data_IF_776726216265
#
_entry.id   IF_776726216265
#
_cell.length_a   1.000
_cell.length_b   1.000
_cell.length_c   1.000
_cell.angle_alpha   90.00
_cell.angle_beta   90.00
_cell.angle_gamma   90.00
#
_symmetry.space_group_name_H-M   'P 1'
#
loop_
_entity.id
_entity.type
_entity.pdbx_description
1 polymer ?
#
# COMPACT_ATOMS: atom_id res chain seq x y z
N UNK A 1 -18.90 -8.31 -0.27
CA UNK A 1 -18.52 -8.30 -1.95
C UNK A 1 -17.26 -8.33 -2.38
N UNK A 2 -16.73 -9.36 -3.26
CA UNK A 2 -15.91 -9.41 -3.90
C UNK A 2 -15.31 -9.06 -5.24
N UNK A 3 -14.16 -8.16 -5.69
CA UNK A 3 -14.39 -7.83 -7.16
C UNK A 3 -13.00 -8.29 -7.24
N UNK A 4 -12.45 -8.89 -8.32
CA UNK A 4 -11.26 -8.92 -9.02
C UNK A 4 -10.60 -8.32 -10.60
N UNK A 5 -9.45 -7.81 -10.94
CA UNK A 5 -9.10 -7.79 -12.28
C UNK A 5 -9.78 -6.20 -12.10
N UNK A 6 -9.65 -5.22 -11.37
CA UNK A 6 -10.31 -4.34 -11.89
C UNK A 6 -9.12 -3.11 -12.63
N UNK A 7 -8.71 -3.16 -13.24
CA UNK A 7 -7.11 -2.66 -14.13
C UNK A 7 -7.73 -1.78 -15.37
N UNK A 8 -6.92 -0.81 -15.72
CA UNK A 8 -6.93 -0.49 -17.47
C UNK A 8 -8.29 0.59 -17.27
N UNK A 9 -9.30 0.57 -17.92
CA UNK A 9 -10.11 1.47 -18.07
C UNK A 9 -11.64 0.97 -17.03
N UNK A 10 -10.86 0.19 -15.88
CA UNK A 10 -11.91 -0.25 -15.05
C UNK A 10 -12.58 1.25 -14.11
N UNK A 11 -14.04 1.49 -14.04
CA UNK A 11 -14.45 2.50 -13.36
C UNK A 11 -14.63 2.79 -11.72
N UNK A 12 -13.48 2.31 -11.29
CA UNK A 12 -13.34 1.80 -9.91
C UNK A 12 -14.05 3.06 -8.67
N UNK A 13 -13.81 4.00 -9.24
CA UNK A 13 -14.35 5.59 -8.18
C UNK A 13 -16.25 5.48 -8.64
N UNK A 14 -16.39 4.86 -9.83
CA UNK A 14 -17.98 4.36 -10.00
C UNK A 14 -18.48 3.57 -8.83
N UNK A 15 -17.56 2.32 -9.12
CA UNK A 15 -17.90 1.24 -8.70
C UNK A 15 -17.76 1.59 -6.92
N UNK A 16 -16.83 1.70 -6.03
CA UNK A 16 -16.55 2.10 -5.11
C UNK A 16 -17.77 3.41 -4.56
N UNK A 17 -18.44 4.21 -5.61
CA UNK A 17 -19.53 5.17 -4.79
C UNK A 17 -20.86 4.90 -4.95
N UNK A 18 -20.83 3.63 -5.75
CA UNK A 18 -21.93 2.49 -5.60
C UNK A 18 -22.59 1.60 -4.61
N UNK A 19 -21.14 1.08 -4.07
CA UNK A 19 -20.88 0.51 -3.23
C UNK A 19 -20.73 0.95 -1.78
N UNK A 20 -20.55 2.46 -2.04
CA UNK A 20 -20.99 3.15 -0.53
C UNK A 20 -22.98 3.27 -0.31
N UNK A 21 -23.11 3.10 -1.36
CA UNK A 21 -24.77 3.00 -1.17
C UNK A 21 -25.47 1.66 -0.89
N UNK A 22 -24.65 0.76 -0.69
CA UNK A 22 -25.07 -0.51 -0.19
C UNK A 22 -24.93 -0.35 1.75
N UNK A 23 -26.12 -0.61 2.50
CA UNK A 23 -26.33 -0.21 3.48
C UNK A 23 -25.96 -1.57 4.86
N UNK A 24 -25.79 -2.84 3.94
CA UNK A 24 -25.76 -4.04 4.40
C UNK A 24 -24.58 -4.29 3.89
N UNK A 25 -23.66 -4.15 3.11
CA UNK A 25 -22.57 -4.70 2.55
C UNK A 25 -21.62 -3.98 3.62
N UNK A 26 -20.86 -4.36 4.21
CA UNK A 26 -19.63 -4.80 5.59
C UNK A 26 -18.54 -5.46 5.22
N UNK A 27 -18.61 -6.32 4.22
CA UNK A 27 -16.86 -6.93 4.04
C UNK A 27 -16.93 -6.87 2.41
N UNK A 28 -15.77 -6.02 2.17
CA UNK A 28 -15.20 -5.86 0.59
C UNK A 28 -13.87 -6.48 0.25
N UNK A 29 -13.97 -6.86 -1.27
CA UNK A 29 -12.48 -7.82 -1.24
C UNK A 29 -12.54 -6.98 -2.63
N UNK A 30 -11.41 -6.38 -2.79
CA UNK A 30 -10.83 -6.11 -4.23
C UNK A 30 -9.34 -6.49 -4.80
N UNK A 31 -9.30 -7.23 -5.44
CA UNK A 31 -7.89 -7.86 -5.72
C UNK A 31 -7.86 -7.89 -7.34
N UNK A 32 -6.40 -7.32 -6.92
CA UNK A 32 -5.44 -6.55 -8.51
C UNK A 32 -6.55 -5.56 -8.95
N UNK A 33 -6.44 -4.26 -8.27
CA UNK A 33 -7.10 -3.46 -8.44
C UNK A 33 -5.48 -2.37 -9.34
N UNK A 34 -6.42 -1.49 -10.31
CA UNK A 34 -5.48 0.07 -10.18
C UNK A 34 -6.33 0.88 -9.14
N UNK A 35 -5.42 1.32 -8.93
CA UNK A 35 -5.28 2.66 -7.43
C UNK A 35 -4.91 3.91 -8.26
N UNK A 36 -5.89 4.85 -8.52
CA UNK A 36 -6.04 5.87 -8.98
C UNK A 36 -5.99 6.77 -7.94
N UNK A 37 -5.89 8.30 -8.53
CA UNK A 37 -5.82 10.15 -7.61
C UNK A 37 -7.61 10.05 -7.99
N UNK A 38 -8.14 9.93 -6.62
CA UNK A 38 -9.55 9.52 -6.28
C UNK A 38 -9.72 8.28 -5.62
N UNK A 39 -9.60 7.49 -5.85
CA UNK A 39 -9.68 5.91 -5.01
C UNK A 39 -9.70 6.44 -3.00
N UNK A 40 -9.12 7.46 -2.73
CA UNK A 40 -9.26 7.35 -1.40
C UNK A 40 -9.65 8.18 -1.01
N UNK A 41 -10.82 9.16 -1.47
CA UNK A 41 -12.22 10.09 -1.73
C UNK A 41 -13.12 9.04 -1.85
N UNK A 42 -13.32 8.50 -3.48
CA UNK A 42 -14.25 7.04 -3.52
C UNK A 42 -14.45 6.25 -2.11
N UNK A 43 -13.24 5.61 -1.66
CA UNK A 43 -13.19 4.90 -0.64
C UNK A 43 -13.55 5.34 0.84
N UNK A 44 -13.46 6.33 1.31
CA UNK A 44 -13.82 7.07 1.98
C UNK A 44 -15.12 7.05 2.53
N UNK A 45 -16.49 7.24 1.00
CA UNK A 45 -17.24 7.26 1.41
C UNK A 45 -18.44 5.73 2.07
N UNK A 46 -17.50 4.14 1.32
CA UNK A 46 -17.85 3.37 1.90
C UNK A 46 -17.94 3.33 3.19
N UNK A 47 -17.85 3.77 3.83
CA UNK A 47 -18.36 3.67 5.91
C UNK A 47 -19.41 2.74 6.28
N UNK A 48 -20.08 1.92 5.77
CA UNK A 48 -20.56 1.00 6.50
C UNK A 48 -19.39 -0.74 5.97
N UNK A 49 -18.73 -0.36 5.49
CA UNK A 49 -17.14 -1.39 5.74
C UNK A 49 -16.47 -1.33 6.50
N UNK A 50 -16.48 -3.07 7.25
CA UNK A 50 -16.05 -3.42 8.61
C UNK A 50 -14.74 -4.14 8.00
N UNK A 51 -14.92 -4.57 6.81
CA UNK A 51 -13.65 -5.74 6.81
C UNK A 51 -13.12 -5.39 5.52
N UNK A 52 -12.23 -5.08 4.78
CA UNK A 52 -11.39 -5.10 3.73
C UNK A 52 -10.17 -5.63 3.26
N UNK A 53 -10.16 -6.41 2.36
CA UNK A 53 -9.22 -7.13 1.70
C UNK A 53 -8.49 -6.09 0.36
N UNK A 54 -7.69 -5.58 0.37
CA UNK A 54 -7.05 -4.66 -0.83
C UNK A 54 -5.63 -5.01 -1.47
N UNK A 55 -5.78 -5.83 -2.90
CA UNK A 55 -4.34 -6.63 -3.15
C UNK A 55 -4.43 -5.09 -4.71
N UNK A 56 -3.45 -3.74 -4.58
CA UNK A 56 -3.17 -3.23 -5.57
C UNK A 56 -2.55 -4.08 -6.51
N UNK A 57 -2.76 -3.08 -7.87
CA UNK A 57 -1.83 -3.62 -8.73
C UNK A 57 -0.60 -2.74 -9.37
N UNK A 58 0.24 -2.48 -9.62
CA UNK A 58 1.38 -2.04 -9.29
C UNK A 58 2.34 -1.74 -10.68
N UNK A 59 1.73 -0.67 -11.54
CA UNK A 59 2.31 -0.88 -12.88
C UNK A 59 3.04 0.00 -13.04
N UNK A 60 2.86 1.64 -12.53
CA UNK A 60 3.66 2.54 -12.45
C UNK A 60 3.08 3.27 -11.37
N UNK A 61 4.29 3.76 -10.76
CA UNK A 61 4.60 4.71 -9.09
C UNK A 61 3.66 3.95 -7.59
N UNK A 62 4.62 3.04 -7.46
CA UNK A 62 4.02 1.79 -6.53
C UNK A 62 4.14 2.87 -5.32
N UNK A 63 4.72 3.81 -5.15
CA UNK A 63 4.97 4.78 -3.61
C UNK A 63 3.65 5.78 -3.84
N UNK A 64 2.84 6.34 -4.98
CA UNK A 64 1.81 6.74 -5.16
C UNK A 64 1.06 5.89 -4.61
N UNK A 65 0.75 4.67 -5.47
CA UNK A 65 0.15 3.27 -4.82
C UNK A 65 -0.52 3.21 -3.74
N UNK A 66 0.70 2.99 -3.02
CA UNK A 66 0.63 2.53 -1.45
C UNK A 66 0.12 3.71 -0.65
N UNK A 67 1.03 5.41 -1.00
CA UNK A 67 0.28 6.19 -0.33
C UNK A 67 -1.42 6.49 -0.23
N UNK A 68 -2.19 6.37 -1.82
CA UNK A 68 -3.65 6.58 -1.87
C UNK A 68 -4.15 5.31 -1.15
N UNK A 69 -3.28 3.85 -1.32
CA UNK A 69 -3.88 3.39 -0.35
C UNK A 69 -4.15 3.15 1.20
N UNK A 70 -2.89 3.77 1.70
CA UNK A 70 -3.06 3.99 3.06
C UNK A 70 -3.94 5.78 3.91
N UNK A 71 -3.55 6.48 2.63
CA UNK A 71 -4.91 7.39 2.97
C UNK A 71 -6.37 7.07 2.95
N UNK A 72 -6.54 6.27 2.20
CA UNK A 72 -7.91 6.50 1.84
C UNK A 72 -8.16 5.14 2.83
N UNK A 73 -7.65 4.27 3.13
CA UNK A 73 -8.03 3.42 4.27
C UNK A 73 -8.26 4.15 5.81
N UNK A 74 -7.12 4.92 6.12
CA UNK A 74 -7.16 6.04 7.19
C UNK A 74 -8.50 6.61 7.26
N UNK A 75 -9.08 7.38 5.98
CA UNK A 75 -10.37 7.90 6.53
C UNK A 75 -11.47 6.84 6.76
N UNK A 76 -10.89 5.21 6.62
CA UNK A 76 -12.33 4.57 7.56
C UNK A 76 -12.05 4.28 9.17
N UNK A 77 -11.15 4.71 9.49
CA UNK A 77 -10.54 4.59 10.73
C UNK A 77 -11.57 4.68 12.00
N UNK A 78 -12.91 5.29 11.61
CA UNK A 78 -13.85 4.60 12.46
C UNK A 78 -14.90 3.66 12.34
N UNK A 79 -14.88 3.12 11.42
CA UNK A 79 -16.13 1.87 10.87
C UNK A 79 -14.75 0.44 10.65
N UNK A 80 -13.41 0.54 9.86
CA UNK A 80 -13.03 -0.45 9.39
C UNK A 80 -12.48 -1.12 11.01
N UNK A 81 -12.80 -2.39 10.94
CA UNK A 81 -12.98 -3.39 11.93
C UNK A 81 -11.40 -4.45 11.66
N UNK A 82 -11.50 -4.74 10.59
CA UNK A 82 -10.47 -5.56 9.66
C UNK A 82 -10.00 -5.06 8.54
N UNK A 83 -8.52 -5.15 8.51
CA UNK A 83 -7.84 -4.12 6.96
C UNK A 83 -6.57 -5.81 6.75
N UNK A 84 -6.92 -6.03 5.64
CA UNK A 84 -6.01 -7.13 4.83
C UNK A 84 -5.01 -6.06 3.68
N UNK A 85 -3.91 -5.90 3.67
CA UNK A 85 -3.62 -5.43 2.36
C UNK A 85 -2.16 -6.77 2.15
N UNK A 86 -2.83 -7.37 0.70
CA UNK A 86 -2.06 -8.18 -0.15
C UNK A 86 -1.02 -7.50 -0.96
N UNK A 87 0.35 -7.55 -0.37
CA UNK A 87 1.90 -7.22 -1.06
C UNK A 87 1.93 -8.28 -1.91
N UNK A 88 2.50 -8.05 -2.96
CA UNK A 88 3.01 -9.02 -4.06
C UNK A 88 4.22 -9.27 -4.04
N UNK A 89 4.77 -10.44 -3.99
CA UNK A 89 6.22 -10.75 -4.42
C UNK A 89 7.25 -9.76 -5.43
N UNK A 90 6.34 -9.76 -6.27
CA UNK A 90 6.69 -9.17 -7.24
C UNK A 90 7.12 -7.73 -7.10
N UNK A 91 6.45 -6.95 -6.42
CA UNK A 91 6.37 -5.18 -5.77
C UNK A 91 7.77 -5.08 -4.70
N UNK A 92 7.62 -6.41 -3.78
CA UNK A 92 9.00 -6.63 -2.72
C UNK A 92 10.16 -6.87 -3.36
N UNK A 93 10.36 -7.42 -4.37
CA UNK A 93 11.49 -7.90 -4.95
C UNK A 93 12.07 -6.67 -6.11
N UNK A 94 11.17 -5.91 -6.90
CA UNK A 94 11.49 -4.72 -7.39
C UNK A 94 11.76 -3.67 -6.58
N UNK A 95 11.30 -3.58 -5.01
CA UNK A 95 12.27 -2.47 -4.41
C UNK A 95 12.93 -3.22 -3.67
N UNK A 96 13.41 -3.79 -3.39
CA UNK A 96 14.73 -4.65 -3.25
C UNK A 96 16.00 -4.15 -3.98
N UNK A 97 15.68 -4.55 -5.70
CA UNK A 97 16.25 -4.12 -6.95
C UNK A 97 16.52 -2.40 -6.64
N UNK A 98 15.67 -1.57 -6.63
CA UNK A 98 16.07 -0.32 -5.86
C UNK A 98 16.57 0.09 -5.05
N UNK A 99 16.45 -0.52 -4.05
CA UNK A 99 17.76 -0.51 -3.12
C UNK A 99 18.73 -0.83 -2.98
N UNK A 100 19.09 -1.73 -3.97
CA UNK A 100 20.24 -2.54 -4.22
C UNK A 100 21.11 -1.69 -5.72
N UNK A 101 20.10 -0.85 -6.08
CA UNK A 101 20.76 -0.08 -7.44
C UNK A 101 21.54 1.07 -6.31
N UNK A 102 20.51 1.92 -5.67
CA UNK A 102 20.77 3.05 -4.80
C UNK A 102 21.76 3.07 -4.09
N UNK A 103 22.28 1.93 -3.52
CA UNK A 103 23.35 1.70 -2.49
C UNK A 103 24.41 1.45 -3.37
N UNK A 104 24.63 0.73 -4.83
CA UNK A 104 25.79 0.67 -5.49
C UNK A 104 25.63 2.02 -5.98
N UNK A 105 25.01 3.17 -6.68
CA UNK A 105 24.96 3.83 -7.30
C UNK A 105 25.93 5.07 -6.24
N UNK A 106 25.66 4.81 -4.83
CA UNK A 106 26.55 5.91 -3.93
C UNK A 106 27.97 5.68 -3.50
N UNK A 107 28.28 3.74 -3.43
CA UNK A 107 29.35 3.10 -3.58
C UNK A 107 30.40 3.68 -4.79
N UNK A 108 29.47 4.28 -6.16
CA UNK A 108 31.00 3.92 -6.82
C UNK A 108 30.87 5.56 -7.07
N UNK A 109 30.03 6.42 -5.93
CA UNK A 109 30.31 7.83 -6.08
C UNK A 109 31.94 8.18 -4.87
N UNK A 110 31.73 7.55 -4.07
CA UNK A 110 32.75 7.12 -3.11
C UNK A 110 33.69 6.42 -2.92
N UNK A 111 35.10 6.79 -3.85
CA UNK A 111 35.52 6.03 -3.72
C UNK A 111 36.56 5.56 -2.46
N UNK A 112 37.17 4.35 -2.23
CA UNK A 112 37.85 3.45 -1.39
C UNK A 112 37.82 3.01 0.13
N UNK A 113 36.88 2.57 0.94
CA UNK A 113 37.25 1.46 1.64
C UNK A 113 36.82 0.10 1.76
N UNK A 114 38.14 -0.70 2.06
CA UNK A 114 37.92 -2.40 1.59
C UNK A 114 37.74 -3.08 2.48
N UNK A 115 36.67 -2.93 3.69
CA UNK A 115 36.25 -3.17 4.82
C UNK A 115 34.67 -3.20 4.69
N UNK A 116 33.35 -3.99 3.93
CA UNK A 116 32.33 -3.86 4.01
C UNK A 116 31.94 -5.35 3.86
N UNK A 117 31.70 -5.93 5.62
CA UNK A 117 30.84 -7.53 5.80
C UNK A 117 29.76 -7.13 4.38
N UNK A 118 29.63 -8.31 4.17
CA UNK A 118 28.33 -9.32 3.45
C UNK A 118 27.18 -8.69 3.71
N UNK A 119 26.77 -7.48 3.15
CA UNK A 119 25.36 -7.00 3.91
C UNK A 119 24.51 -7.47 3.54
N UNK A 120 23.58 -7.76 4.59
CA UNK A 120 22.17 -8.54 4.30
C UNK A 120 21.37 -7.92 3.36
N UNK A 121 20.63 -9.35 2.51
CA UNK A 121 20.22 -8.63 1.65
C UNK A 121 18.76 -8.31 1.68
N UNK A 122 18.13 -7.35 1.64
CA UNK A 122 17.06 -6.93 1.89
C UNK A 122 16.06 -8.10 1.75
N UNK A 123 15.14 -8.77 2.61
CA UNK A 123 14.67 -9.65 2.28
C UNK A 123 13.21 -9.84 1.96
N UNK A 124 13.14 -8.63 0.84
CA UNK A 124 11.67 -8.96 0.36
C UNK A 124 10.87 -8.18 1.52
N UNK A 125 10.89 -6.97 2.17
CA UNK A 125 10.38 -7.00 3.43
C UNK A 125 10.39 -5.48 3.39
N UNK A 126 10.18 -4.96 2.23
CA UNK A 126 10.31 -3.19 2.14
C UNK A 126 8.85 -3.05 1.14
N UNK A 127 8.32 -2.14 1.85
CA UNK A 127 7.50 -1.50 0.07
C UNK A 127 8.21 0.28 -0.20
N UNK A 128 7.97 0.90 -1.32
CA UNK A 128 8.25 2.44 -1.53
C UNK A 128 7.09 3.43 -1.14
N UNK A 129 7.75 4.05 -0.67
CA UNK A 129 6.59 5.06 0.01
C UNK A 129 6.47 6.82 -0.73
N UNK A 130 5.69 7.69 -0.08
CA UNK A 130 5.87 8.75 -0.67
C UNK A 130 6.33 9.59 0.80
N UNK A 131 7.32 10.20 0.89
CA UNK A 131 7.73 11.30 2.41
C UNK A 131 6.93 12.05 2.15
N UNK A 132 6.52 12.24 3.57
CA UNK A 132 5.70 13.44 4.24
C UNK A 132 6.07 14.89 3.57
N UNK A 133 5.25 15.31 2.79
CA UNK A 133 6.17 16.64 2.76
C UNK A 133 5.64 17.20 3.76
N UNK A 134 7.02 17.85 4.91
CA UNK A 134 7.44 18.91 5.87
C UNK A 134 8.52 17.97 6.76
N UNK A 135 8.88 17.28 7.00
CA UNK A 135 9.99 16.58 7.83
C UNK A 135 11.00 17.53 8.41
N UNK A 136 10.89 19.10 7.13
CA UNK A 136 12.48 19.41 7.40
C UNK A 136 11.43 21.27 7.88
N UNK A 137 10.51 21.32 8.61
CA UNK A 137 9.62 22.61 9.00
C UNK A 137 9.86 24.15 8.17
N UNK A 138 10.14 23.67 6.87
CA UNK A 138 10.45 24.83 5.81
C UNK A 138 8.60 24.69 4.96
N UNK A 139 7.68 25.52 4.91
CA UNK A 139 6.65 25.29 3.90
C UNK A 139 6.98 24.97 2.40
N UNK A 140 5.94 23.93 2.24
CA UNK A 140 6.09 23.24 1.05
C UNK A 140 6.13 24.60 -0.01
N UNK A 141 7.30 24.38 -0.97
CA UNK A 141 7.18 25.31 -2.40
C UNK A 141 6.06 24.82 -3.20
N UNK A 142 5.33 25.44 -3.62
CA UNK A 142 4.98 24.84 -5.21
C UNK A 142 5.94 24.21 -5.99
N UNK A 143 5.88 22.95 -6.71
CA UNK A 143 6.92 22.30 -7.61
C UNK A 143 8.09 21.35 -6.44
N UNK A 144 8.16 20.87 -5.18
CA UNK A 144 8.28 20.04 -4.45
C UNK A 144 8.24 18.92 -5.12
N UNK A 145 9.12 18.50 -5.78
CA UNK A 145 9.10 16.63 -6.53
C UNK A 145 8.97 15.98 -5.30
N UNK A 146 7.92 14.97 -5.13
CA UNK A 146 7.73 14.17 -4.17
C UNK A 146 9.04 13.24 -3.84
N UNK A 147 9.50 13.31 -2.73
CA UNK A 147 10.88 12.33 -2.85
C UNK A 147 9.89 10.85 -2.46
N UNK A 148 10.63 9.60 -3.47
CA UNK A 148 10.53 8.69 -3.00
C UNK A 148 11.44 8.18 -2.14
N UNK A 149 10.36 7.45 -0.60
CA UNK A 149 11.31 6.44 0.29
C UNK A 149 11.13 5.01 0.55
N UNK A 150 12.26 4.44 1.01
CA UNK A 150 11.18 2.83 1.35
C UNK A 150 11.20 2.21 2.42
N UNK A 151 10.14 1.92 2.48
CA UNK A 151 9.39 1.47 4.14
C UNK A 151 9.47 0.14 4.46
N UNK A 152 10.02 -0.07 5.54
CA UNK A 152 9.62 -1.83 6.25
C UNK A 152 8.37 -2.03 6.71
N UNK A 153 8.15 -3.66 6.28
CA UNK A 153 6.64 -4.06 6.66
C UNK A 153 6.54 -3.36 7.93
N UNK A 154 7.64 -3.81 8.80
CA UNK A 154 7.21 -3.80 10.40
C UNK A 154 7.21 -2.89 10.69
N UNK A 155 7.35 -1.48 10.14
CA UNK A 155 7.46 0.00 10.39
C UNK A 155 6.04 0.27 9.94
N UNK A 156 5.57 -0.21 8.59
CA UNK A 156 4.35 -0.22 7.80
C UNK A 156 3.51 -0.38 8.61
N UNK A 157 3.22 -1.64 9.22
CA UNK A 157 2.30 -2.10 10.40
C UNK A 157 2.34 -1.13 11.61
N UNK A 158 3.16 -0.43 12.02
CA UNK A 158 3.06 0.26 13.32
C UNK A 158 2.17 1.84 12.88
N UNK A 159 2.77 2.16 11.44
CA UNK A 159 2.30 3.03 10.98
C UNK A 159 0.83 2.82 10.61
N UNK A 160 -0.06 2.11 10.06
CA UNK A 160 -0.86 1.36 10.00
C UNK A 160 -1.79 1.14 11.04
N UNK A 161 -1.20 0.90 12.21
CA UNK A 161 -1.50 0.55 13.57
C UNK A 161 -2.09 2.27 14.07
N UNK A 162 -0.98 3.03 14.19
CA UNK A 162 -1.37 4.65 14.14
C UNK A 162 -2.64 4.90 13.79
N UNK A 163 -2.42 4.90 12.61
CA UNK A 163 -3.66 5.50 11.68
C UNK A 163 -4.86 4.96 11.87
N UNK A 164 -5.05 3.42 12.26
CA UNK A 164 -6.15 2.91 12.40
C UNK A 164 -6.06 1.82 13.83
N UNK A 165 -5.75 2.82 14.86
CA UNK A 165 -5.88 2.12 16.24
C UNK A 165 -6.86 1.16 16.62
N UNK A 166 -8.25 0.68 15.79
CA UNK A 166 -9.22 -0.25 16.61
C UNK A 166 -9.42 -0.99 15.42
N UNK A 167 -7.95 -1.31 14.39
CA UNK A 167 -8.54 -1.91 13.43
C UNK A 167 -7.56 -3.65 13.79
N UNK A 168 -8.08 -4.39 13.36
CA UNK A 168 -6.58 -5.40 13.21
C UNK A 168 -6.18 -5.65 11.77
N UNK A 169 -5.28 -5.11 11.53
CA UNK A 169 -4.15 -5.01 10.24
C UNK A 169 -3.74 -6.70 10.19
N UNK A 170 -3.39 -6.85 9.06
CA UNK A 170 -3.02 -8.23 8.46
C UNK A 170 -2.29 -7.58 6.87
N UNK A 171 -0.85 -7.89 6.99
CA UNK A 171 0.09 -7.49 5.35
C UNK A 171 0.12 -9.07 4.98
N UNK A 172 -0.12 -9.29 3.69
CA UNK A 172 0.04 -10.33 3.56
C UNK A 172 0.89 -10.64 2.00
N UNK A 173 2.11 -11.51 2.28
CA UNK A 173 2.94 -11.14 1.12
C UNK A 173 2.12 -12.57 0.20
N UNK A 174 2.03 -12.13 -0.82
CA UNK A 174 1.79 -13.24 -2.46
C UNK A 174 2.23 -13.15 -3.37
N UNK A 175 2.63 -14.11 -3.94
CA UNK A 175 2.90 -14.41 -5.45
C UNK A 175 1.55 -13.66 -6.34
N UNK A 176 2.01 -12.98 -7.24
CA UNK A 176 1.08 -12.11 -8.29
C UNK A 176 -0.29 -13.41 -8.49
N UNK A 177 0.35 -14.34 -9.30
CA UNK A 177 -0.30 -15.85 -9.60
C UNK A 177 -0.97 -16.52 -8.70
N UNK A 178 -0.84 -16.11 -7.49
CA UNK A 178 -1.69 -16.43 -6.20
C UNK A 178 -2.81 -15.98 -5.57
N UNK A 179 -3.15 -14.58 -5.92
CA UNK A 179 -3.52 -13.49 -5.18
C UNK A 179 -5.25 -13.78 -5.37
N UNK A 180 -5.73 -14.41 -6.50
CA UNK A 180 -7.27 -14.83 -7.13
C UNK A 180 -7.21 -15.65 -5.75
N UNK A 181 -6.59 -16.52 -4.78
CA UNK A 181 -6.78 -17.55 -3.90
C UNK A 181 -7.04 -16.63 -2.40
N UNK A 182 -6.64 -15.61 -2.52
CA UNK A 182 -6.77 -15.01 -1.25
C UNK A 182 -8.09 -14.64 -0.84
N UNK A 183 -8.63 -14.37 0.01
CA UNK A 183 -10.02 -14.53 0.53
C UNK A 183 -9.59 -14.23 2.40
N UNK A 184 -10.67 -13.19 2.56
CA UNK A 184 -10.96 -13.03 4.54
C UNK A 184 -11.59 -13.91 4.53
N UNK A 185 -10.82 -15.45 5.06
CA UNK A 185 -11.55 -16.09 6.31
C UNK A 185 -12.62 -15.47 6.98
N UNK A 186 -13.53 -16.29 7.03
CA UNK A 186 -14.35 -15.35 7.86
C UNK A 186 -14.31 -15.99 9.36
N UNK A 187 -13.80 -14.88 10.22
CA UNK A 187 -14.04 -14.62 11.59
C UNK A 187 -15.58 -14.42 12.00
N UNK A 188 -16.29 -15.67 11.61
CA UNK A 188 -17.73 -15.55 12.51
C UNK A 188 -17.25 -16.48 13.56
N UNK A 189 -16.86 -15.51 14.53
CA UNK A 189 -17.26 -16.22 16.05
C UNK A 189 -17.29 -14.73 16.97
#
# INVERSE_FOLDING_TARGET
LRLEKGQQDCPTDAILKTISELPYLIQLELINFDVKIGFEESLALCTNIKILLMIPTYVTQSATTNHLVMEGVSRLSKTLNHFVWGLTLELLRVTDLFIDQWEMGQKNAAAKSPNQNPQKKSAGDSIPILKPAGSDGKKAKEGAVTQVDVLQLPKLHKVLTTLLPNTKIIILKVPFSATWRQTISGSNQ
#
